data_IF_169126017594
#
_entry.id   IF_169126017594
#
_cell.length_a   1.000
_cell.length_b   1.000
_cell.length_c   1.000
_cell.angle_alpha   90.00
_cell.angle_beta   90.00
_cell.angle_gamma   90.00
#
_symmetry.space_group_name_H-M   'P 1'
#
loop_
_entity.id
_entity.type
_entity.pdbx_description
1 polymer ?
#
# COMPACT_ATOMS: atom_id res chain seq x y z
N UNK A 1 50.84 -57.94 -28.46
CA UNK A 1 50.24 -56.34 -28.64
C UNK A 1 49.08 -56.23 -27.51
N UNK A 2 49.02 -55.15 -26.94
CA UNK A 2 47.91 -54.94 -26.45
C UNK A 2 48.68 -53.37 -25.64
N UNK A 3 48.02 -52.35 -25.81
CA UNK A 3 49.03 -50.86 -25.05
C UNK A 3 47.80 -50.29 -24.39
N UNK A 4 48.15 -50.77 -22.80
CA UNK A 4 48.13 -50.15 -21.68
C UNK A 4 47.59 -48.04 -21.84
N UNK A 5 46.35 -47.84 -22.66
CA UNK A 5 46.42 -46.30 -22.40
C UNK A 5 46.33 -45.97 -21.08
N UNK A 6 47.70 -44.99 -20.53
CA UNK A 6 47.27 -44.24 -19.54
C UNK A 6 46.44 -42.97 -19.34
N UNK A 7 44.78 -42.94 -18.90
CA UNK A 7 44.33 -41.76 -18.84
C UNK A 7 44.63 -40.97 -17.54
N UNK A 8 45.58 -39.70 -18.13
CA UNK A 8 46.00 -38.71 -17.63
C UNK A 8 44.55 -37.78 -16.78
N UNK A 9 44.49 -37.87 -15.46
CA UNK A 9 43.37 -36.67 -14.93
C UNK A 9 44.01 -35.71 -15.14
N UNK A 10 42.85 -35.11 -16.17
CA UNK A 10 43.54 -32.97 -16.21
C UNK A 10 42.79 -32.49 -14.81
N UNK A 11 43.19 -31.96 -14.16
CA UNK A 11 43.12 -31.25 -12.94
C UNK A 11 42.24 -29.77 -13.87
N UNK A 12 41.02 -29.95 -13.20
CA UNK A 12 39.83 -28.81 -13.21
C UNK A 12 40.13 -27.62 -12.39
N UNK A 13 40.51 -26.58 -12.82
CA UNK A 13 40.80 -25.53 -12.01
C UNK A 13 39.39 -25.08 -11.71
N UNK A 14 39.07 -25.38 -10.74
CA UNK A 14 37.79 -24.65 -9.84
C UNK A 14 37.86 -23.18 -9.80
N UNK A 15 37.39 -22.01 -10.72
CA UNK A 15 37.97 -20.71 -10.58
C UNK A 15 36.72 -20.86 -9.67
N UNK A 16 36.62 -20.38 -8.10
CA UNK A 16 35.62 -19.62 -7.49
C UNK A 16 35.97 -18.22 -7.53
N UNK A 17 35.00 -17.61 -8.41
CA UNK A 17 34.45 -16.11 -7.97
C UNK A 17 35.32 -15.71 -7.16
N UNK A 18 36.56 -15.13 -6.76
CA UNK A 18 36.86 -13.94 -5.85
C UNK A 18 35.86 -13.11 -5.93
N UNK A 19 34.51 -12.97 -4.98
CA UNK A 19 33.20 -11.76 -4.74
C UNK A 19 34.14 -10.85 -4.44
N UNK A 20 34.56 -9.79 -5.18
CA UNK A 20 35.02 -8.48 -4.59
C UNK A 20 34.57 -8.22 -3.33
N UNK A 21 34.60 -8.33 -2.31
CA UNK A 21 34.52 -7.85 -0.91
C UNK A 21 34.61 -6.28 -0.63
N UNK A 22 34.60 -5.45 -1.42
CA UNK A 22 35.10 -3.95 -1.17
C UNK A 22 33.51 -3.16 -1.69
N UNK A 23 32.61 -3.44 -2.55
CA UNK A 23 31.27 -2.97 -2.08
C UNK A 23 30.58 -3.41 -1.07
N UNK A 24 30.95 -2.38 0.05
CA UNK A 24 29.62 -2.60 1.40
C UNK A 24 28.33 -2.31 0.43
N UNK A 25 27.92 -2.76 0.25
CA UNK A 25 25.94 -2.59 -0.48
C UNK A 25 25.68 -2.32 0.57
N UNK A 26 25.39 -0.97 1.18
CA UNK A 26 24.72 -0.72 2.02
C UNK A 26 22.53 -1.19 1.82
N UNK A 27 22.63 -2.06 2.72
CA UNK A 27 21.23 -2.34 2.87
C UNK A 27 19.88 -1.50 2.99
N UNK A 28 18.96 -1.48 1.81
CA UNK A 28 18.35 -0.37 1.79
C UNK A 28 17.13 -0.92 2.77
N UNK A 29 16.36 0.23 3.59
CA UNK A 29 15.68 -0.17 4.83
C UNK A 29 14.75 -0.86 4.61
N UNK A 30 14.07 -1.38 3.62
CA UNK A 30 13.15 -2.46 3.61
C UNK A 30 14.10 -4.08 3.34
N UNK A 31 15.03 -3.65 3.09
CA UNK A 31 16.32 -5.50 3.32
C UNK A 31 16.74 -5.13 5.07
N UNK A 32 16.39 -4.28 5.57
CA UNK A 32 17.00 -4.19 6.75
C UNK A 32 15.42 -4.39 8.27
N UNK A 33 14.69 -4.27 7.63
CA UNK A 33 12.99 -4.34 8.49
C UNK A 33 13.02 -6.01 7.79
N UNK A 34 12.76 -6.84 6.82
CA UNK A 34 12.69 -7.95 6.41
C UNK A 34 14.01 -8.94 7.19
N UNK A 35 15.03 -8.52 7.06
CA UNK A 35 16.04 -9.07 8.45
C UNK A 35 14.70 -9.16 9.47
N UNK A 36 14.73 -7.71 10.27
CA UNK A 36 13.85 -7.66 11.76
C UNK A 36 13.10 -9.00 11.50
N UNK A 37 12.30 -9.17 10.96
CA UNK A 37 11.04 -9.50 11.07
C UNK A 37 11.72 -11.15 11.26
N UNK A 38 12.84 -11.72 10.88
CA UNK A 38 13.02 -12.93 10.76
C UNK A 38 13.30 -13.32 12.43
N UNK A 39 13.63 -12.44 13.40
CA UNK A 39 13.46 -12.74 14.58
C UNK A 39 12.12 -11.60 15.75
N UNK A 40 11.61 -10.95 15.08
CA UNK A 40 9.91 -10.09 15.96
C UNK A 40 8.68 -10.56 14.69
N UNK A 41 8.07 -10.63 15.73
CA UNK A 41 6.86 -11.13 15.15
C UNK A 41 6.03 -9.62 15.10
N UNK A 42 6.33 -8.64 15.49
CA UNK A 42 5.47 -7.38 15.74
C UNK A 42 6.38 -6.08 14.75
N UNK A 43 6.45 -6.12 13.55
CA UNK A 43 7.42 -5.50 12.56
C UNK A 43 6.64 -4.81 11.85
N UNK A 44 5.61 -4.77 12.02
CA UNK A 44 4.34 -3.85 11.36
C UNK A 44 3.65 -2.91 12.67
N UNK A 45 4.79 -2.12 13.15
CA UNK A 45 4.18 -1.22 13.53
C UNK A 45 3.89 0.19 13.40
N UNK A 46 3.46 0.41 12.24
CA UNK A 46 1.95 1.43 12.04
C UNK A 46 1.15 0.86 11.64
N UNK A 47 0.15 1.41 11.57
CA UNK A 47 -1.26 1.27 11.05
C UNK A 47 -1.87 2.51 11.01
N UNK A 48 -2.14 2.88 9.30
CA UNK A 48 -2.61 4.20 8.87
C UNK A 48 -3.98 4.01 8.99
N UNK A 49 -4.76 4.57 9.17
CA UNK A 49 -6.43 4.23 8.74
C UNK A 49 -6.32 5.61 7.22
N UNK A 50 -7.61 5.49 6.88
CA UNK A 50 -7.58 6.15 4.76
C UNK A 50 -9.09 5.93 4.73
N UNK A 51 -10.20 7.21 4.13
CA UNK A 51 -10.90 6.95 3.70
C UNK A 51 -11.34 6.24 2.04
N UNK A 52 -12.27 5.31 1.88
CA UNK A 52 -12.34 4.64 0.51
C UNK A 52 -13.35 5.29 -0.36
N UNK A 53 -14.36 5.82 0.33
CA UNK A 53 -15.37 6.13 -0.07
C UNK A 53 -16.10 7.96 0.47
N UNK A 54 -16.89 8.34 -0.74
CA UNK A 54 -17.40 9.22 -0.86
C UNK A 54 -18.90 9.15 -1.26
N UNK A 55 -19.60 9.68 -0.33
CA UNK A 55 -20.99 9.97 -0.35
C UNK A 55 -21.84 11.45 -0.89
N UNK A 56 -22.68 11.98 -1.61
CA UNK A 56 -23.32 12.48 -1.94
C UNK A 56 -24.56 12.70 -0.84
N UNK A 57 -24.75 14.10 -0.12
CA UNK A 57 -26.07 13.98 0.24
C UNK A 57 -26.90 14.87 -0.31
N UNK A 58 -28.43 14.69 -0.13
CA UNK A 58 -29.60 15.79 -0.73
C UNK A 58 -29.59 17.05 -0.93
N UNK A 59 -28.96 17.31 0.16
CA UNK A 59 -28.17 19.12 0.51
C UNK A 59 -27.08 19.86 -0.42
N UNK A 60 -26.51 18.91 -1.35
CA UNK A 60 -25.29 19.03 -1.89
C UNK A 60 -23.99 18.97 -0.77
N UNK A 61 -23.90 18.23 0.31
CA UNK A 61 -22.77 18.20 1.01
C UNK A 61 -21.85 17.17 0.83
N UNK A 62 -20.66 16.97 0.31
CA UNK A 62 -19.72 15.78 0.59
C UNK A 62 -19.37 15.33 2.05
N UNK A 63 -19.34 14.19 2.17
CA UNK A 63 -18.50 13.29 2.93
C UNK A 63 -18.03 12.02 2.56
N UNK A 64 -16.50 12.30 3.04
CA UNK A 64 -16.06 10.81 2.87
C UNK A 64 -15.59 10.10 4.07
N UNK A 65 -15.95 8.57 3.57
CA UNK A 65 -16.33 7.53 5.26
C UNK A 65 -15.55 6.43 4.49
N UNK A 66 -15.90 5.27 5.17
CA UNK A 66 -15.64 3.80 5.19
C UNK A 66 -14.03 3.74 5.31
N UNK A 67 -13.80 3.88 6.73
CA UNK A 67 -12.26 3.79 6.76
C UNK A 67 -11.35 2.53 7.06
N UNK A 68 -10.52 2.05 5.84
CA UNK A 68 -9.73 1.30 5.31
C UNK A 68 -8.33 1.74 6.07
N UNK A 69 -7.50 0.45 6.68
CA UNK A 69 -6.48 0.29 7.13
C UNK A 69 -5.55 0.14 6.34
N UNK A 70 -3.89 0.24 6.30
CA UNK A 70 -2.94 0.24 5.68
C UNK A 70 -1.98 0.17 6.58
N UNK A 71 -1.00 -1.23 7.02
CA UNK A 71 -0.26 -1.77 7.99
C UNK A 71 1.33 -1.17 7.29
N UNK A 72 2.33 -0.80 8.26
CA UNK A 72 3.43 -0.21 7.77
C UNK A 72 4.63 -0.38 8.25
N UNK A 73 5.77 -0.12 8.32
CA UNK A 73 7.16 -0.08 8.82
C UNK A 73 7.82 0.91 9.18
N UNK A 74 8.14 1.38 10.49
CA UNK A 74 8.24 2.83 10.38
C UNK A 74 9.86 3.07 10.36
N UNK A 75 10.29 1.88 10.11
CA UNK A 75 12.06 2.42 9.67
C UNK A 75 12.46 2.43 8.53
N UNK A 76 11.07 1.68 7.71
CA UNK A 76 11.26 2.27 6.16
C UNK A 76 10.73 3.30 5.81
N UNK A 77 9.51 3.71 6.42
CA UNK A 77 9.20 5.28 6.29
C UNK A 77 10.05 6.58 6.57
N UNK A 78 10.66 6.45 7.80
CA UNK A 78 11.49 7.51 8.60
C UNK A 78 12.39 7.60 7.86
N UNK A 79 12.93 7.18 6.63
CA UNK A 79 13.81 7.49 5.06
C UNK A 79 13.66 8.95 4.95
N UNK A 80 11.92 9.20 5.12
CA UNK A 80 11.23 10.36 4.43
C UNK A 80 11.07 11.48 5.63
N UNK A 81 11.56 12.56 5.62
CA UNK A 81 11.35 13.38 6.50
C UNK A 81 10.10 13.89 7.43
N UNK A 82 9.37 13.57 6.08
CA UNK A 82 8.02 13.84 6.79
C UNK A 82 7.28 12.99 7.53
N UNK A 83 7.80 11.78 7.37
CA UNK A 83 7.18 10.69 8.31
C UNK A 83 8.15 10.32 9.17
N UNK A 84 9.60 10.81 9.57
CA UNK A 84 10.45 10.75 10.76
C UNK A 84 9.33 11.67 11.45
N UNK A 85 9.21 13.31 11.51
CA UNK A 85 8.33 13.55 12.10
C UNK A 85 7.06 13.44 12.62
N UNK A 86 6.53 13.05 11.60
CA UNK A 86 5.25 12.61 12.31
C UNK A 86 5.20 11.33 13.18
N UNK A 87 5.92 10.18 12.81
CA UNK A 87 5.77 9.17 13.60
C UNK A 87 7.16 9.68 14.87
N UNK A 88 7.39 10.55 15.05
CA UNK A 88 8.22 10.83 16.22
C UNK A 88 7.22 11.53 17.26
N UNK A 89 6.23 11.57 17.01
CA UNK A 89 5.13 11.95 18.38
C UNK A 89 4.76 13.35 18.66
N UNK A 90 5.25 14.35 17.55
CA UNK A 90 4.97 15.83 17.64
C UNK A 90 3.91 16.60 17.01
N UNK A 91 3.04 15.44 16.18
CA UNK A 91 1.75 15.53 15.90
C UNK A 91 0.33 15.11 16.58
N UNK A 92 -0.57 15.97 16.23
CA UNK A 92 -1.71 15.39 16.85
C UNK A 92 -2.47 14.40 16.60
N UNK A 93 -2.07 13.63 15.27
CA UNK A 93 -2.67 12.38 15.10
C UNK A 93 -1.92 11.41 15.65
N UNK A 94 -0.76 11.70 16.44
CA UNK A 94 -0.14 10.30 16.66
C UNK A 94 -0.79 10.04 18.39
N UNK A 95 -1.86 9.34 17.70
CA UNK A 95 -2.45 8.83 18.90
C UNK A 95 -0.93 7.53 19.27
N UNK A 96 -1.42 7.31 21.13
CA UNK A 96 -0.18 6.29 21.21
C UNK A 96 -0.46 4.60 20.82
N UNK A 97 0.29 3.67 21.48
CA UNK A 97 0.77 2.58 21.04
C UNK A 97 -0.73 1.70 21.07
N UNK A 98 -1.50 1.26 20.45
CA UNK A 98 -2.43 0.38 20.32
C UNK A 98 -2.16 -1.16 19.58
N UNK A 99 -3.28 -2.21 19.65
CA UNK A 99 -3.38 -3.46 19.25
C UNK A 99 -2.86 -3.25 17.52
N UNK A 100 -2.27 -4.15 16.87
CA UNK A 100 -2.20 -3.89 15.69
C UNK A 100 -3.86 -4.78 15.19
N UNK A 101 -4.64 -4.97 16.03
CA UNK A 101 -5.82 -5.74 15.63
C UNK A 101 -7.04 -4.51 16.03
N UNK A 102 -6.88 -3.75 16.51
CA UNK A 102 -7.58 -2.66 17.09
C UNK A 102 -8.46 -1.91 15.49
N UNK A 103 -9.73 -2.07 15.64
CA UNK A 103 -10.45 -1.33 14.83
C UNK A 103 -10.12 0.08 14.90
N UNK A 104 -10.77 0.86 14.04
CA UNK A 104 -10.98 1.99 13.87
C UNK A 104 -11.10 2.93 15.10
N UNK A 105 -10.80 4.03 15.31
CA UNK A 105 -10.45 4.66 16.64
C UNK A 105 -11.64 5.09 17.07
N UNK A 106 -12.29 4.89 18.38
CA UNK A 106 -13.86 4.98 18.94
C UNK A 106 -14.05 6.85 19.22
N UNK A 107 -12.60 7.47 19.30
CA UNK A 107 -12.68 8.71 19.86
C UNK A 107 -12.61 9.51 18.18
N UNK A 108 -12.60 9.07 17.24
CA UNK A 108 -12.60 9.59 16.19
C UNK A 108 -13.94 9.36 15.63
N UNK A 109 -14.45 10.28 14.69
CA UNK A 109 -15.41 10.20 13.34
C UNK A 109 -15.44 8.96 12.51
N UNK A 110 -15.75 7.95 11.62
CA UNK A 110 -15.61 7.06 10.86
C UNK A 110 -15.53 7.74 9.87
N UNK A 111 -15.99 9.20 9.53
CA UNK A 111 -16.03 10.32 8.13
C UNK A 111 -15.02 11.12 8.60
N UNK A 112 -15.12 11.88 7.54
CA UNK A 112 -14.61 13.38 7.44
C UNK A 112 -15.39 14.56 6.57
N UNK A 113 -15.48 15.48 6.83
CA UNK A 113 -16.59 16.49 6.14
C UNK A 113 -15.08 17.45 6.12
N UNK A 114 -13.87 17.03 6.29
CA UNK A 114 -12.84 18.52 5.77
C UNK A 114 -11.74 17.90 4.41
N UNK A 115 -12.26 16.74 3.82
CA UNK A 115 -12.10 16.51 2.46
C UNK A 115 -11.75 17.23 1.37
N UNK A 116 -11.26 18.19 1.41
CA UNK A 116 -11.04 19.27 0.12
C UNK A 116 -10.66 18.49 -1.42
N UNK A 117 -10.69 17.66 -1.44
CA UNK A 117 -10.34 16.94 -2.82
C UNK A 117 -11.47 15.99 -3.52
N UNK A 118 -12.37 16.92 -4.06
CA UNK A 118 -13.78 16.48 -4.50
C UNK A 118 -13.50 15.56 -6.43
N UNK A 119 -12.40 16.09 -6.93
CA UNK A 119 -11.86 15.40 -7.84
C UNK A 119 -11.05 14.40 -8.03
N UNK A 120 -10.94 13.19 -6.92
CA UNK A 120 -10.16 12.29 -6.12
C UNK A 120 -11.33 11.26 -6.72
N UNK A 121 -10.53 10.60 -8.03
CA UNK A 121 -10.97 9.54 -8.48
C UNK A 121 -10.70 7.91 -8.18
N UNK A 122 -9.97 8.17 -6.57
CA UNK A 122 -9.82 7.15 -6.02
C UNK A 122 -11.09 6.64 -4.98
N UNK A 123 -11.25 7.61 -4.54
CA UNK A 123 -12.82 7.56 -3.89
C UNK A 123 -14.11 6.51 -4.37
N UNK A 124 -14.45 5.42 -4.21
CA UNK A 124 -15.61 4.90 -4.46
C UNK A 124 -16.99 5.51 -3.81
N UNK A 125 -17.61 6.51 -5.40
CA UNK A 125 -18.51 6.99 -5.04
C UNK A 125 -19.87 6.23 -4.70
N UNK A 126 -20.91 6.73 -3.81
CA UNK A 126 -22.13 5.70 -3.28
C UNK A 126 -23.16 5.58 -4.16
N UNK A 127 -23.04 6.66 -5.19
CA UNK A 127 -23.91 6.77 -6.62
C UNK A 127 -23.39 6.17 -8.13
N UNK A 128 -22.76 4.90 -8.03
CA UNK A 128 -22.57 4.65 -9.49
C UNK A 128 -23.66 4.49 -9.68
N UNK A 129 -23.94 5.25 -10.93
CA UNK A 129 -24.54 5.45 -12.24
C UNK A 129 -25.23 4.26 -12.45
N UNK A 130 -26.24 3.31 -12.26
CA UNK A 130 -26.57 1.60 -12.85
C UNK A 130 -25.83 1.40 -13.42
N UNK A 131 -25.49 2.08 -15.06
CA UNK A 131 -24.80 1.59 -15.72
C UNK A 131 -23.41 1.00 -15.90
N UNK A 132 -22.36 1.63 -14.63
CA UNK A 132 -21.44 1.71 -14.76
C UNK A 132 -21.38 0.31 -13.28
N UNK A 133 -22.17 0.35 -12.76
CA UNK A 133 -22.54 -0.82 -11.78
C UNK A 133 -22.86 -2.22 -12.04
N UNK A 134 -23.65 -1.88 -13.48
CA UNK A 134 -23.85 -3.05 -14.14
C UNK A 134 -22.99 -3.87 -14.98
N UNK A 135 -21.88 -2.98 -15.25
CA UNK A 135 -20.21 -3.27 -16.13
C UNK A 135 -19.47 -3.66 -15.27
N UNK A 136 -19.86 -3.56 -14.14
CA UNK A 136 -18.87 -3.73 -12.83
C UNK A 136 -19.01 -4.69 -12.29
N UNK A 137 -20.51 -5.01 -12.18
CA UNK A 137 -20.80 -6.85 -11.82
C UNK A 137 -21.10 -7.63 -12.85
N UNK A 138 -21.04 -7.47 -13.81
CA UNK A 138 -20.67 -8.32 -15.11
C UNK A 138 -19.06 -8.72 -14.89
N UNK A 139 -18.29 -8.06 -15.01
CA UNK A 139 -16.95 -8.35 -14.68
C UNK A 139 -16.65 -9.21 -13.76
N UNK A 140 -17.23 -8.70 -13.09
CA UNK A 140 -17.21 -9.81 -11.28
C UNK A 140 -17.92 -11.39 -11.58
N UNK A 141 -18.94 -11.01 -12.61
CA UNK A 141 -19.98 -12.43 -12.71
C UNK A 141 -19.11 -13.60 -13.70
N UNK A 142 -17.94 -12.93 -14.43
CA UNK A 142 -16.88 -13.67 -15.11
C UNK A 142 -16.10 -14.15 -14.75
N UNK A 143 -15.79 -13.47 -13.27
CA UNK A 143 -14.85 -13.90 -12.07
C UNK A 143 -15.53 -14.90 -11.36
N UNK A 144 -15.65 -16.28 -11.22
CA UNK A 144 -16.19 -17.58 -10.34
C UNK A 144 -16.39 -16.95 -8.96
N UNK A 145 -17.92 -16.89 -9.02
CA UNK A 145 -18.62 -17.41 -7.48
C UNK A 145 -18.05 -18.13 -6.81
N UNK A 146 -17.03 -17.67 -5.78
CA UNK A 146 -16.55 -18.03 -4.10
C UNK A 146 -17.54 -16.91 -3.24
N UNK A 147 -18.94 -17.60 -2.81
CA UNK A 147 -19.43 -17.43 -1.66
C UNK A 147 -18.60 -18.17 -0.83
N UNK A 148 -17.63 -17.63 -0.16
CA UNK A 148 -16.93 -17.72 0.68
C UNK A 148 -17.35 -16.77 2.37
N UNK A 149 -18.66 -17.24 3.11
CA UNK A 149 -18.80 -17.11 3.97
C UNK A 149 -17.77 -18.14 5.22
N UNK A 150 -16.76 -18.30 4.78
CA UNK A 150 -15.84 -18.57 5.32
C UNK A 150 -15.67 -17.53 6.43
N UNK A 151 -15.68 -17.70 7.63
CA UNK A 151 -15.53 -16.66 8.54
C UNK A 151 -13.91 -17.03 9.00
N UNK A 152 -13.18 -16.15 8.15
CA UNK A 152 -11.84 -16.06 8.10
C UNK A 152 -11.64 -15.69 9.32
N UNK A 153 -11.19 -16.36 10.50
CA UNK A 153 -10.67 -16.51 11.66
C UNK A 153 -9.41 -15.04 11.58
N UNK A 154 -9.82 -14.30 11.77
CA UNK A 154 -8.53 -12.82 11.80
C UNK A 154 -7.70 -13.31 12.03
N UNK A 155 -6.81 -13.53 11.62
CA UNK A 155 -5.39 -14.29 12.24
C UNK A 155 -5.08 -12.85 13.13
N UNK A 156 -4.98 -12.85 14.21
CA UNK A 156 -4.41 -11.77 14.87
C UNK A 156 -2.84 -11.42 14.55
N UNK A 157 -2.74 -10.45 14.33
CA UNK A 157 -1.01 -9.61 13.86
C UNK A 157 -0.82 -9.60 15.09
N UNK A 158 -1.04 -9.75 16.18
CA UNK A 158 -0.66 -9.51 17.23
C UNK A 158 0.41 -8.41 17.76
N UNK A 159 0.79 -7.44 19.13
CA UNK A 159 1.99 -6.66 19.24
C UNK A 159 1.41 -5.56 18.98
N UNK A 160 1.77 -4.38 19.21
CA UNK A 160 1.33 -3.18 18.82
C UNK A 160 2.15 -2.16 18.00
N UNK A 161 1.28 -1.44 17.36
CA UNK A 161 1.63 -0.54 16.70
C UNK A 161 1.56 1.13 16.90
N UNK A 162 1.48 2.35 16.46
CA UNK A 162 1.29 3.75 16.19
C UNK A 162 0.29 3.65 14.93
N UNK A 163 -0.89 4.12 15.73
CA UNK A 163 -2.09 4.37 14.92
C UNK A 163 -2.36 6.62 14.49
N UNK A 164 -2.53 6.23 13.34
CA UNK A 164 -2.25 7.52 12.74
C UNK A 164 -3.88 7.94 11.60
N UNK A 165 -4.59 8.85 11.40
CA UNK A 165 -5.78 8.80 10.45
C UNK A 165 -5.64 9.59 10.00
N UNK A 166 -5.80 9.28 8.44
CA UNK A 166 -5.26 10.46 7.04
C UNK A 166 -6.61 10.57 7.03
N UNK A 167 -7.01 11.62 6.88
CA UNK A 167 -8.40 12.85 6.44
C UNK A 167 -8.03 13.44 4.96
N UNK A 168 -7.18 13.18 4.21
CA UNK A 168 -6.99 14.48 3.32
C UNK A 168 -6.17 13.50 2.02
N UNK A 169 -5.81 12.13 1.98
CA UNK A 169 -6.05 11.27 0.67
C UNK A 169 -7.18 10.23 1.24
N UNK A 170 -6.94 9.99 -0.17
CA UNK A 170 -7.95 8.11 -0.03
C UNK A 170 -7.17 7.55 0.11
N UNK A 171 -8.03 5.78 0.55
CA UNK A 171 -7.10 4.85 0.92
C UNK A 171 -6.27 4.08 0.16
N UNK A 172 -6.56 4.20 -1.39
CA UNK A 172 -6.13 4.01 -2.52
C UNK A 172 -5.11 4.78 -2.98
N UNK A 173 -5.03 5.83 -2.55
CA UNK A 173 -4.18 6.44 -2.98
C UNK A 173 -2.47 6.33 -2.01
N UNK A 174 -3.26 6.63 -0.65
CA UNK A 174 -2.50 6.40 -0.02
C UNK A 174 -1.60 5.01 0.37
N UNK A 175 -2.43 3.66 0.31
CA UNK A 175 -1.58 2.40 0.03
C UNK A 175 -0.84 2.28 -1.16
N UNK A 176 -0.72 2.74 -2.30
CA UNK A 176 0.25 2.92 -3.42
C UNK A 176 1.19 4.03 -2.84
N UNK A 177 0.98 5.00 -1.87
CA UNK A 177 1.92 5.99 -1.74
C UNK A 177 3.32 4.65 -0.41
N UNK A 178 2.23 4.31 0.13
CA UNK A 178 3.38 3.42 1.15
C UNK A 178 3.77 2.20 0.10
N UNK A 179 3.21 1.64 -0.35
CA UNK A 179 3.95 0.60 -1.67
C UNK A 179 5.14 1.49 -2.36
N UNK A 180 4.89 2.47 -2.84
CA UNK A 180 6.05 3.23 -3.74
C UNK A 180 7.08 3.69 -2.37
N UNK A 181 6.62 4.21 -1.13
CA UNK A 181 8.18 4.41 -0.53
C UNK A 181 8.68 3.19 -0.36
N UNK A 182 8.51 1.83 0.07
CA UNK A 182 9.04 0.45 0.20
C UNK A 182 9.55 0.35 -1.36
N UNK A 183 9.14 0.58 -2.15
CA UNK A 183 9.81 -0.50 -3.81
C UNK A 183 9.74 0.57 -4.48
N UNK A 184 9.86 1.67 -5.00
CA UNK A 184 9.90 3.18 -5.67
C UNK A 184 9.26 2.75 -6.99
N UNK A 185 7.98 1.47 -6.53
CA UNK A 185 6.85 1.71 -7.89
C UNK A 185 5.50 2.12 -7.54
N UNK A 186 5.20 2.60 -8.70
CA UNK A 186 3.41 2.78 -8.68
C UNK A 186 3.35 2.47 -10.08
N UNK A 187 1.44 2.10 -9.44
CA UNK A 187 0.90 2.05 -10.93
C UNK A 187 -0.14 2.65 -11.04
N UNK A 188 -0.10 3.43 -12.24
CA UNK A 188 -1.30 4.29 -12.10
C UNK A 188 -2.32 3.95 -13.49
N UNK A 189 -3.77 4.24 -13.04
CA UNK A 189 -4.52 3.82 -13.43
C UNK A 189 -5.02 5.05 -14.81
N UNK A 190 -5.66 4.69 -16.20
CA UNK A 190 -5.80 5.51 -16.50
C UNK A 190 -7.12 6.68 -16.26
N UNK A 191 -6.66 7.96 -16.63
CA UNK A 191 -7.80 9.25 -16.60
C UNK A 191 -9.10 9.06 -16.37
N UNK A 192 -9.80 9.16 -15.18
CA UNK A 192 -11.14 9.26 -15.18
C UNK A 192 -11.92 9.60 -16.71
N UNK A 193 -11.30 11.14 -16.60
CA UNK A 193 -11.74 11.83 -17.65
C UNK A 193 -11.33 11.05 -19.51
N UNK A 194 -10.30 10.54 -19.62
CA UNK A 194 -10.04 9.96 -20.93
C UNK A 194 -10.60 8.68 -21.25
N UNK A 195 -11.14 7.75 -20.66
CA UNK A 195 -11.65 6.12 -21.08
C UNK A 195 -11.92 5.53 -19.88
N UNK A 196 -13.25 5.95 -18.61
CA UNK A 196 -13.61 5.48 -17.76
C UNK A 196 -13.58 4.04 -17.93
N UNK A 197 -14.17 3.20 -19.11
CA UNK A 197 -14.39 1.75 -19.56
C UNK A 197 -13.10 1.33 -19.15
N UNK A 198 -11.40 1.82 -19.68
CA UNK A 198 -10.20 1.33 -19.42
C UNK A 198 -10.01 1.30 -18.01
N UNK A 199 -10.73 2.73 -17.48
CA UNK A 199 -10.02 2.59 -15.90
C UNK A 199 -10.30 1.66 -15.03
N UNK A 200 -11.81 1.14 -15.17
CA UNK A 200 -12.84 0.66 -14.47
C UNK A 200 -12.17 -0.86 -14.64
N UNK A 201 -12.10 -1.45 -16.03
CA UNK A 201 -11.28 -2.40 -16.22
C UNK A 201 -9.85 -2.43 -15.68
N UNK A 202 -8.85 -1.89 -15.89
CA UNK A 202 -7.62 -1.35 -15.10
C UNK A 202 -7.42 -1.55 -13.92
N UNK A 203 -8.37 -1.24 -13.04
CA UNK A 203 -9.01 -0.99 -11.24
C UNK A 203 -9.44 -2.88 -10.86
N UNK A 204 -10.53 -3.26 -12.02
CA UNK A 204 -10.76 -4.52 -11.49
C UNK A 204 -9.68 -5.27 -11.45
N UNK A 205 -9.22 -5.66 -12.84
CA UNK A 205 -7.75 -6.24 -13.24
C UNK A 205 -6.66 -6.26 -11.86
N UNK A 206 -6.46 -5.35 -11.71
CA UNK A 206 -5.51 -4.83 -10.22
C UNK A 206 -6.23 -5.53 -9.04
N UNK A 207 -7.18 -5.38 -9.16
CA UNK A 207 -7.69 -5.75 -7.69
C UNK A 207 -7.68 -7.32 -7.29
N UNK A 208 -8.17 -7.66 -8.74
CA UNK A 208 -8.19 -9.91 -8.62
C UNK A 208 -7.09 -10.28 -8.66
N UNK A 209 -6.03 -8.97 -9.12
CA UNK A 209 -4.51 -10.01 -9.06
C UNK A 209 -3.57 -9.55 -7.73
N UNK A 210 -3.84 -11.05 -7.28
CA UNK A 210 -2.86 -10.38 -5.47
C UNK A 210 -1.30 -10.07 -5.79
N UNK A 211 -0.71 -10.13 -7.10
CA UNK A 211 0.92 -9.52 -7.11
C UNK A 211 0.61 -8.54 -8.00
N UNK A 212 -0.29 -7.71 -8.40
CA UNK A 212 -0.55 -6.41 -8.46
C UNK A 212 -0.67 -5.21 -7.73
N UNK A 213 0.40 -4.12 -8.06
CA UNK A 213 1.46 -3.02 -7.45
C UNK A 213 -0.29 -2.57 -7.46
N UNK A 214 -0.09 -1.85 -5.82
CA UNK A 214 -1.43 -1.10 -5.68
C UNK A 214 -2.12 -0.35 -6.47
N UNK A 215 -3.24 -0.06 -7.53
CA UNK A 215 -3.40 1.05 -8.33
C UNK A 215 -3.90 2.67 -7.70
N UNK A 216 -3.51 3.44 -8.19
CA UNK A 216 -4.15 5.04 -7.71
C UNK A 216 -4.33 5.73 -8.92
N UNK A 217 -5.04 6.79 -9.20
CA UNK A 217 -4.93 7.66 -10.06
C UNK A 217 -3.36 8.86 -9.62
N UNK A 218 -2.68 9.13 -10.77
CA UNK A 218 -2.16 9.87 -11.25
C UNK A 218 -2.04 11.38 -10.28
N UNK A 219 -3.57 12.06 -10.19
CA UNK A 219 -3.74 13.25 -10.09
C UNK A 219 -4.01 13.07 -8.46
N UNK A 220 -4.03 12.15 -7.94
CA UNK A 220 -4.36 12.11 -6.24
C UNK A 220 -2.84 11.79 -5.84
N UNK A 221 -2.25 11.27 -6.49
CA UNK A 221 -0.81 10.98 -5.97
C UNK A 221 0.22 11.79 -6.13
N UNK A 222 0.27 13.02 -7.43
CA UNK A 222 0.75 14.35 -7.24
C UNK A 222 0.26 15.27 -6.63
N UNK A 223 -0.55 15.22 -6.14
CA UNK A 223 -1.56 16.16 -5.02
C UNK A 223 -0.61 16.02 -3.65
N UNK A 224 -0.74 14.22 -3.38
CA UNK A 224 -0.63 13.88 -2.09
C UNK A 224 1.10 14.01 -2.07
N UNK A 225 1.98 14.12 -3.53
CA UNK A 225 3.46 13.80 -3.30
C UNK A 225 3.88 15.93 -2.86
N UNK A 226 2.75 17.06 -4.10
CA UNK A 226 2.85 18.12 -3.74
C UNK A 226 2.59 18.47 -1.79
N UNK A 227 1.93 18.63 -1.43
CA UNK A 227 1.32 18.37 -0.16
C UNK A 227 2.81 17.58 0.85
N UNK A 228 3.48 16.71 0.90
CA UNK A 228 4.43 16.45 1.20
C UNK A 228 5.53 16.62 1.51
N UNK A 229 5.59 17.23 0.55
CA UNK A 229 7.09 18.48 -0.23
C UNK A 229 6.74 19.70 0.50
N UNK A 230 5.11 20.38 0.31
CA UNK A 230 5.06 21.89 1.19
C UNK A 230 4.65 21.81 2.80
N UNK A 231 4.62 20.27 3.18
CA UNK A 231 4.96 20.05 4.34
C UNK A 231 6.00 20.29 5.53
N UNK A 232 6.97 19.67 4.19
CA UNK A 232 8.60 19.84 4.47
C UNK A 232 9.31 21.03 4.37
N UNK A 233 8.53 22.15 3.63
CA UNK A 233 9.70 23.35 3.17
C UNK A 233 8.69 24.45 3.00
N UNK A 234 7.35 24.33 3.56
CA UNK A 234 6.42 25.39 3.65
C UNK A 234 6.47 26.17 4.89
#
# INVERSE_FOLDING_TARGET
MSASAALTLKTIPRKHPVVDMTASSRKSAVELAMKESMHSVSFLDVKFFAFSRRQFSEDGTVRVDKPQHVLAISSVLREVEYFDKLLSGGFAESNGRTSVDAAFPEDQAPYTDEYDYESDSDLEDDELEPELEEMASQSRRAGKQRDTSSGVQSASYGGQCQRIVIKDAAYHTWRAFVFYLYFKKVNFLPLKSEDPQARVAALTQALDDPEAIPPCSPKSMYRLAEKVIYLLYG
#
